data_IF_591188970352
#
_entry.id   IF_591188970352
#
_cell.length_a   1.000
_cell.length_b   1.000
_cell.length_c   1.000
_cell.angle_alpha   90.00
_cell.angle_beta   90.00
_cell.angle_gamma   90.00
#
_symmetry.space_group_name_H-M   'P 1'
#
loop_
_entity.id
_entity.type
_entity.pdbx_description
1 polymer ?
#
# COMPACT_ATOMS: atom_id res chain seq x y z
N UNK A 1 -22.18 32.54 -8.71
CA UNK A 1 -23.63 33.72 -10.03
C UNK A 1 -24.22 33.21 -10.44
N UNK A 2 -25.69 33.25 -10.36
CA UNK A 2 -26.67 32.36 -11.44
C UNK A 2 -27.04 33.69 -12.48
N UNK A 3 -27.84 33.81 -13.27
CA UNK A 3 -28.24 34.32 -13.98
C UNK A 3 -28.84 35.32 -13.64
N UNK A 4 -29.38 35.72 -12.87
CA UNK A 4 -29.75 36.36 -12.02
C UNK A 4 -29.30 37.49 -10.92
N UNK A 5 -27.76 37.33 -11.22
CA UNK A 5 -27.01 38.12 -10.90
C UNK A 5 -27.03 39.20 -11.33
N UNK A 6 -27.12 40.70 -10.70
CA UNK A 6 -26.73 41.74 -11.54
C UNK A 6 -25.58 42.09 -12.19
N UNK A 7 -25.51 42.66 -13.10
CA UNK A 7 -24.80 42.63 -14.17
C UNK A 7 -23.59 43.96 -13.89
N UNK A 8 -24.04 44.83 -12.99
CA UNK A 8 -23.27 46.16 -11.72
C UNK A 8 -21.96 44.97 -11.05
N UNK A 9 -22.38 43.80 -10.83
CA UNK A 9 -21.10 42.95 -10.11
C UNK A 9 -20.01 42.14 -11.15
N UNK A 10 -20.29 42.46 -12.37
CA UNK A 10 -19.06 41.83 -13.47
C UNK A 10 -18.80 42.85 -13.53
N UNK A 11 -19.02 44.19 -13.90
CA UNK A 11 -18.49 45.33 -14.71
C UNK A 11 -17.80 45.97 -13.82
N UNK A 12 -16.15 45.66 -13.85
CA UNK A 12 -15.11 46.51 -12.94
C UNK A 12 -15.17 47.60 -12.62
N UNK A 13 -15.29 48.26 -11.51
CA UNK A 13 -15.42 49.71 -11.18
C UNK A 13 -14.47 49.45 -9.64
N UNK A 14 -14.57 50.57 -9.75
CA UNK A 14 -13.32 50.52 -8.15
C UNK A 14 -14.29 51.13 -7.02
N UNK A 15 -15.63 51.54 -7.06
CA UNK A 15 -16.70 51.31 -6.08
C UNK A 15 -17.74 50.51 -6.15
N UNK A 16 -18.17 50.50 -5.12
CA UNK A 16 -19.99 49.75 -5.17
C UNK A 16 -19.63 48.12 -5.85
N UNK A 17 -20.99 47.39 -6.37
CA UNK A 17 -21.12 45.92 -6.24
C UNK A 17 -20.04 45.76 -7.52
N UNK A 18 -19.13 46.80 -8.43
CA UNK A 18 -18.05 46.56 -9.44
C UNK A 18 -16.98 46.02 -8.54
N UNK A 19 -16.82 46.26 -7.79
CA UNK A 19 -15.86 46.14 -6.56
C UNK A 19 -15.02 44.62 -6.55
N UNK A 20 -16.04 44.01 -6.78
CA UNK A 20 -16.05 42.13 -6.82
C UNK A 20 -15.25 41.36 -8.01
N UNK A 21 -15.33 42.17 -9.32
CA UNK A 21 -14.76 41.62 -10.47
C UNK A 21 -13.64 42.22 -10.71
N UNK A 22 -13.31 43.68 -10.08
CA UNK A 22 -12.32 44.57 -9.87
C UNK A 22 -11.13 43.64 -8.66
N UNK A 23 -11.21 43.31 -7.94
CA UNK A 23 -10.74 42.89 -6.70
C UNK A 23 -10.24 41.19 -7.26
N UNK A 24 -11.49 40.87 -8.05
CA UNK A 24 -10.83 39.60 -8.43
C UNK A 24 -9.49 39.51 -9.40
N UNK A 25 -9.75 40.29 -10.35
CA UNK A 25 -8.90 40.48 -11.26
C UNK A 25 -7.90 40.82 -10.61
N UNK A 26 -7.50 41.81 -9.90
CA UNK A 26 -6.33 41.54 -9.30
C UNK A 26 -5.10 40.52 -8.15
N UNK A 27 -6.73 39.90 -7.67
CA UNK A 27 -6.32 38.72 -7.16
C UNK A 27 -5.13 37.27 -7.94
N UNK A 28 -6.27 37.27 -9.10
CA UNK A 28 -5.62 36.64 -10.15
C UNK A 28 -4.43 36.74 -10.94
N UNK A 29 -3.94 38.22 -11.02
CA UNK A 29 -3.33 38.83 -11.47
C UNK A 29 -1.65 38.58 -10.44
N UNK A 30 -2.49 38.64 -9.21
CA UNK A 30 -1.22 38.54 -8.25
C UNK A 30 -0.88 37.06 -8.02
N UNK A 31 -1.85 36.10 -8.12
CA UNK A 31 -1.62 34.86 -8.37
C UNK A 31 -0.46 34.56 -9.28
N UNK A 32 -0.90 34.67 -10.19
CA UNK A 32 0.29 34.53 -11.62
C UNK A 32 1.35 34.84 -11.48
N UNK A 33 1.38 36.21 -10.70
CA UNK A 33 2.93 36.83 -10.30
C UNK A 33 3.91 36.67 -9.67
N UNK A 34 2.80 35.70 -8.33
CA UNK A 34 4.00 34.80 -7.58
C UNK A 34 4.00 33.67 -7.91
N UNK A 35 3.30 32.76 -8.51
CA UNK A 35 3.82 31.61 -9.53
C UNK A 35 5.09 31.72 -10.38
N UNK A 36 4.90 32.59 -11.32
CA UNK A 36 6.52 33.11 -11.72
C UNK A 36 7.41 33.07 -11.05
N UNK A 37 7.31 33.75 -9.96
CA UNK A 37 8.27 34.49 -9.01
C UNK A 37 8.81 33.08 -8.48
N UNK A 38 7.57 32.29 -7.55
CA UNK A 38 8.38 31.10 -7.05
C UNK A 38 9.08 29.98 -8.35
N UNK A 39 8.71 30.00 -9.93
CA UNK A 39 9.14 29.45 -10.89
C UNK A 39 10.74 29.75 -11.15
N UNK A 40 10.73 31.19 -11.30
CA UNK A 40 12.34 32.05 -11.34
C UNK A 40 13.30 31.08 -10.60
N UNK A 41 12.62 31.17 -9.22
CA UNK A 41 13.52 30.57 -7.68
C UNK A 41 14.43 29.85 -8.25
N UNK A 42 13.33 28.42 -8.37
CA UNK A 42 13.48 26.68 -8.68
C UNK A 42 14.50 26.84 -10.16
N UNK A 43 14.29 27.90 -10.84
CA UNK A 43 14.55 27.19 -12.55
C UNK A 43 16.11 28.14 -12.51
N UNK A 44 16.68 28.98 -11.00
CA UNK A 44 17.53 29.96 -11.11
C UNK A 44 17.58 30.58 -12.10
N UNK A 45 16.27 31.84 -12.58
CA UNK A 45 16.33 32.70 -13.44
C UNK A 45 15.88 33.95 -12.77
N UNK A 46 16.56 35.29 -13.31
CA UNK A 46 16.22 36.25 -12.64
C UNK A 46 14.75 37.18 -13.18
N UNK A 47 13.71 37.09 -12.10
CA UNK A 47 12.23 37.44 -12.53
C UNK A 47 11.87 38.79 -13.46
N UNK A 48 13.18 39.71 -13.23
CA UNK A 48 13.06 41.16 -13.89
C UNK A 48 13.50 40.56 -15.42
N UNK A 49 14.04 39.20 -15.82
CA UNK A 49 14.23 39.14 -17.15
C UNK A 49 13.19 38.47 -18.12
N UNK A 50 12.06 38.53 -17.00
CA UNK A 50 10.99 38.28 -17.73
C UNK A 50 9.79 39.25 -18.68
N UNK A 51 9.46 38.73 -19.88
CA UNK A 51 8.49 39.84 -20.37
C UNK A 51 7.14 40.36 -19.80
N UNK A 52 7.32 41.46 -19.76
CA UNK A 52 6.00 42.28 -18.79
C UNK A 52 5.25 42.67 -19.82
N UNK A 53 3.83 42.56 -19.54
CA UNK A 53 2.62 42.27 -20.73
C UNK A 53 1.59 43.39 -19.81
N UNK A 54 1.22 44.28 -20.53
CA UNK A 54 -0.05 45.00 -19.83
C UNK A 54 -1.14 44.67 -19.52
N UNK A 55 -2.12 45.05 -19.13
CA UNK A 55 -3.20 44.35 -18.39
C UNK A 55 -4.26 44.33 -19.70
N UNK A 56 -3.92 45.22 -20.61
CA UNK A 56 -4.81 45.70 -21.84
C UNK A 56 -4.45 44.46 -23.05
N UNK A 57 -3.02 44.24 -23.04
CA UNK A 57 -2.87 43.44 -23.79
C UNK A 57 -2.77 41.87 -23.90
N UNK A 58 -3.36 41.35 -22.68
CA UNK A 58 -3.61 40.09 -22.06
C UNK A 58 -4.06 38.96 -23.23
N UNK A 59 -3.63 38.13 -23.16
CA UNK A 59 -4.47 37.24 -24.20
C UNK A 59 -3.79 35.51 -23.33
N UNK A 60 -4.83 34.13 -23.91
CA UNK A 60 -5.02 33.08 -22.93
C UNK A 60 -2.89 32.91 -23.30
N UNK A 61 -2.86 33.16 -24.06
CA UNK A 61 -1.15 32.77 -24.13
C UNK A 61 -0.07 33.17 -23.21
N UNK A 62 -0.76 34.80 -22.47
CA UNK A 62 0.28 35.21 -21.54
C UNK A 62 -0.70 34.80 -20.03
N UNK A 63 -1.26 33.59 -19.85
CA UNK A 63 -1.71 33.68 -18.61
C UNK A 63 -1.68 32.07 -18.16
N UNK A 64 -1.06 31.81 -16.71
CA UNK A 64 -1.10 30.01 -16.73
C UNK A 64 -1.97 29.72 -16.69
N UNK A 65 -2.59 28.45 -17.72
CA UNK A 65 -3.76 27.68 -17.73
C UNK A 65 -3.51 26.44 -17.73
N UNK A 66 -4.14 25.62 -16.60
CA UNK A 66 -3.76 23.94 -17.30
C UNK A 66 -5.21 23.51 -16.79
N UNK A 67 -5.33 22.22 -17.36
CA UNK A 67 -6.28 21.29 -16.84
C UNK A 67 -5.37 20.77 -16.31
N UNK A 68 -5.82 20.09 -14.79
CA UNK A 68 -5.06 19.02 -13.77
C UNK A 68 -5.07 17.72 -14.07
N UNK A 69 -6.47 17.48 -14.58
CA UNK A 69 -6.13 15.51 -15.08
C UNK A 69 -5.65 15.38 -16.15
N UNK A 70 -5.52 16.83 -17.31
CA UNK A 70 -5.01 15.98 -18.82
C UNK A 70 -3.20 16.86 -18.69
N UNK A 71 -3.36 17.75 -17.77
CA UNK A 71 -1.71 18.65 -18.26
C UNK A 71 -0.72 17.90 -16.86
N UNK A 72 -1.55 17.93 -15.81
CA UNK A 72 -0.73 17.67 -14.34
C UNK A 72 -0.68 16.41 -13.99
N UNK A 73 -1.73 15.32 -14.00
CA UNK A 73 -1.52 14.50 -13.66
C UNK A 73 -0.84 13.23 -14.81
N UNK A 74 -0.66 13.28 -16.04
CA UNK A 74 0.30 12.71 -16.60
C UNK A 74 2.26 12.98 -16.36
N UNK A 75 2.09 13.86 -15.95
CA UNK A 75 3.65 14.38 -15.29
C UNK A 75 4.02 14.07 -13.85
N UNK A 76 3.07 13.58 -13.14
CA UNK A 76 3.25 13.06 -11.81
C UNK A 76 3.17 11.79 -12.06
N UNK A 77 4.12 10.76 -12.51
CA UNK A 77 3.70 9.61 -12.18
C UNK A 77 3.34 9.05 -11.08
N UNK A 78 2.82 8.45 -10.95
CA UNK A 78 1.30 8.05 -9.83
C UNK A 78 1.87 9.21 -8.13
N UNK A 79 1.57 9.72 -7.85
CA UNK A 79 1.44 9.97 -6.78
C UNK A 79 -0.03 9.52 -6.15
N UNK A 80 -0.06 7.88 -5.94
CA UNK A 80 -0.30 7.26 -4.85
C UNK A 80 -0.37 8.13 -4.33
N UNK A 81 -1.71 9.22 -3.72
CA UNK A 81 -1.73 9.18 -1.88
C UNK A 81 -2.26 8.05 -1.12
N UNK A 82 -0.64 6.99 -1.35
CA UNK A 82 -0.96 5.67 -0.18
C UNK A 82 -0.13 7.46 1.30
N UNK A 83 -1.33 6.78 1.77
CA UNK A 83 -1.15 7.41 3.57
C UNK A 83 0.67 6.69 3.38
N UNK A 84 1.45 7.76 4.44
CA UNK A 84 2.81 6.91 4.80
C UNK A 84 2.07 6.27 6.03
N UNK A 85 1.21 5.69 5.71
CA UNK A 85 0.85 4.44 7.03
C UNK A 85 0.98 2.90 6.55
N UNK A 86 2.58 2.92 7.24
CA UNK A 86 2.72 1.23 7.19
C UNK A 86 1.49 0.29 7.32
N UNK A 87 1.44 -1.20 6.64
CA UNK A 87 0.56 -2.13 6.87
C UNK A 87 0.48 -1.81 8.81
N UNK A 88 1.16 -2.09 9.08
CA UNK A 88 1.42 -2.32 11.08
C UNK A 88 0.28 -1.57 11.54
N UNK A 89 0.16 -0.22 11.03
CA UNK A 89 -0.79 1.07 11.83
C UNK A 89 -2.45 0.41 11.03
N UNK A 90 -2.49 0.46 9.65
CA UNK A 90 -3.85 0.45 9.27
C UNK A 90 -4.03 -1.43 9.61
N UNK A 91 -3.50 -1.99 9.70
CA UNK A 91 -4.25 -3.18 10.54
C UNK A 91 -3.84 -3.05 11.72
N UNK A 92 -3.49 -2.72 12.46
CA UNK A 92 -3.33 -2.31 14.00
C UNK A 92 -4.89 -1.46 14.42
N UNK A 93 -5.02 -0.24 13.34
CA UNK A 93 -6.40 0.08 13.41
C UNK A 93 -8.17 -0.53 12.93
N UNK A 94 -7.40 -1.63 12.13
CA UNK A 94 -8.28 -2.78 11.71
C UNK A 94 -8.51 -3.38 12.94
N UNK A 95 -7.80 -3.86 13.63
CA UNK A 95 -7.91 -4.48 14.62
C UNK A 95 -8.96 -4.71 15.53
N UNK A 96 -8.40 -3.27 16.21
CA UNK A 96 -8.90 -2.06 16.97
C UNK A 96 -10.76 -1.91 17.00
N UNK A 97 -11.28 -2.50 15.48
CA UNK A 97 -12.84 -2.10 15.21
C UNK A 97 -13.23 -3.62 14.93
N UNK A 98 -12.56 -4.16 14.14
CA UNK A 98 -13.14 -5.63 14.01
C UNK A 98 -12.17 -6.49 14.53
N UNK A 99 -12.32 -7.59 15.45
CA UNK A 99 -11.55 -8.91 15.82
C UNK A 99 -11.42 -9.38 14.01
N UNK A 100 -10.30 -9.31 13.78
CA UNK A 100 -9.67 -9.64 12.59
C UNK A 100 -9.37 -11.52 13.15
N UNK A 101 -10.19 -12.75 12.25
CA UNK A 101 -9.73 -13.98 12.43
C UNK A 101 -8.79 -14.71 11.21
N UNK A 102 -8.18 -15.67 11.15
CA UNK A 102 -7.40 -15.92 9.95
C UNK A 102 -8.32 -16.85 9.17
N UNK A 103 -8.52 -16.97 7.95
CA UNK A 103 -9.86 -17.58 7.18
C UNK A 103 -8.89 -19.46 7.32
N UNK A 104 -9.51 -19.81 6.88
CA UNK A 104 -9.49 -21.42 7.39
C UNK A 104 -8.57 -22.38 6.27
N UNK A 105 -7.55 -22.96 6.66
CA UNK A 105 -6.35 -23.88 5.41
C UNK A 105 -6.82 -23.72 4.30
N UNK A 106 -8.51 -24.75 4.47
CA UNK A 106 -8.84 -25.29 3.36
C UNK A 106 -9.90 -23.88 2.30
N UNK A 107 -10.54 -23.47 2.85
CA UNK A 107 -10.38 -21.80 2.09
C UNK A 107 -9.44 -21.17 1.32
N UNK A 108 -8.29 -20.90 1.97
CA UNK A 108 -7.14 -19.93 1.59
C UNK A 108 -6.84 -21.54 0.58
N UNK A 109 -6.67 -22.58 0.45
CA UNK A 109 -6.46 -23.84 -0.41
C UNK A 109 -7.08 -23.31 -1.78
N UNK A 110 -8.59 -23.43 -1.53
CA UNK A 110 -9.32 -23.50 -3.14
C UNK A 110 -9.28 -21.92 -3.18
N UNK A 111 -9.15 -20.70 -2.28
CA UNK A 111 -8.83 -19.32 -2.80
C UNK A 111 -7.59 -19.26 -4.08
N UNK A 112 -6.87 -19.98 -3.62
CA UNK A 112 -5.26 -20.25 -4.12
C UNK A 112 -5.43 -20.29 -5.54
N UNK A 113 -6.29 -21.82 -5.47
CA UNK A 113 -6.50 -22.47 -6.92
C UNK A 113 -6.98 -21.63 -8.03
N UNK A 114 -8.09 -21.08 -7.43
CA UNK A 114 -8.93 -20.53 -8.01
C UNK A 114 -8.25 -19.20 -8.85
N UNK A 115 -7.26 -18.29 -7.98
CA UNK A 115 -6.51 -17.13 -7.85
C UNK A 115 -5.27 -17.87 -9.40
N UNK A 116 -4.75 -19.34 -9.30
CA UNK A 116 -3.46 -19.58 -10.48
C UNK A 116 -4.19 -19.29 -11.93
N UNK A 117 -5.40 -19.63 -11.88
CA UNK A 117 -6.40 -19.34 -13.08
C UNK A 117 -6.08 -17.98 -13.99
N UNK A 118 -6.35 -17.12 -12.86
CA UNK A 118 -5.94 -15.79 -13.21
C UNK A 118 -5.51 -15.16 -13.38
N UNK A 119 -5.39 -13.65 -14.69
CA UNK A 119 -3.95 -12.89 -14.81
C UNK A 119 -3.73 -11.90 -14.01
N UNK A 120 -2.70 -11.66 -13.66
CA UNK A 120 -1.85 -10.92 -13.14
C UNK A 120 -2.42 -9.30 -12.87
N UNK A 121 -3.00 -8.68 -13.68
CA UNK A 121 -4.06 -7.82 -13.40
C UNK A 121 -5.10 -7.79 -12.71
N UNK A 122 -5.93 -9.02 -12.83
CA UNK A 122 -6.79 -9.67 -12.36
C UNK A 122 -6.35 -9.19 -10.62
N UNK A 123 -5.46 -10.11 -10.22
CA UNK A 123 -5.28 -9.96 -9.01
C UNK A 123 -5.10 -8.85 -8.57
N UNK A 124 -4.63 -7.99 -9.32
CA UNK A 124 -3.85 -6.55 -8.76
C UNK A 124 -5.32 -5.73 -8.13
N UNK A 125 -6.21 -5.83 -9.16
CA UNK A 125 -7.56 -5.01 -9.27
C UNK A 125 -8.35 -5.98 -8.25
N UNK A 126 -8.20 -7.02 -7.67
CA UNK A 126 -8.77 -7.99 -6.39
C UNK A 126 -7.91 -7.11 -5.64
N UNK A 127 -6.67 -6.87 -5.56
CA UNK A 127 -6.23 -5.96 -3.99
C UNK A 127 -6.34 -4.80 -3.70
N UNK A 128 -6.43 -3.82 -4.75
CA UNK A 128 -6.65 -2.54 -4.82
C UNK A 128 -8.02 -2.37 -4.34
N UNK A 129 -9.00 -3.14 -4.84
CA UNK A 129 -10.36 -3.18 -4.25
C UNK A 129 -10.10 -3.98 -2.90
N UNK A 130 -9.39 -4.76 -2.46
CA UNK A 130 -9.32 -4.94 -0.98
C UNK A 130 -9.12 -4.10 -0.27
N UNK A 131 -8.19 -3.40 -0.91
CA UNK A 131 -7.61 -2.14 -0.13
C UNK A 131 -7.97 -0.73 0.68
N UNK A 132 -9.09 -0.64 -0.69
CA UNK A 132 -10.11 -0.10 -0.44
C UNK A 132 -11.28 -0.18 0.39
N UNK A 133 -11.54 -1.30 0.53
CA UNK A 133 -12.38 -1.85 1.47
C UNK A 133 -11.95 -1.95 2.72
N UNK A 134 -9.95 -2.05 3.36
CA UNK A 134 -9.38 -1.88 4.45
C UNK A 134 -9.72 -0.50 4.86
N UNK A 135 -9.79 0.54 4.21
CA UNK A 135 -9.59 1.47 4.46
C UNK A 135 -10.82 2.37 5.13
N UNK A 136 -11.95 1.73 4.68
CA UNK A 136 -13.49 1.97 5.13
C UNK A 136 -13.29 1.23 6.59
N UNK A 137 -13.17 -0.46 6.49
CA UNK A 137 -13.15 -1.00 7.90
C UNK A 137 -12.41 -0.49 8.74
N UNK A 138 -11.37 -0.02 8.55
CA UNK A 138 -10.50 0.68 9.89
C UNK A 138 -11.11 2.03 10.32
N UNK A 139 -11.75 2.70 9.26
CA UNK A 139 -12.79 4.08 10.01
C UNK A 139 -13.95 4.27 10.57
N UNK A 140 -14.85 3.01 9.54
CA UNK A 140 -16.07 2.95 10.26
C UNK A 140 -16.47 1.53 11.51
N UNK A 141 -15.82 0.72 10.81
CA UNK A 141 -15.77 -0.76 11.58
C UNK A 141 -17.03 -1.51 10.72
N UNK A 142 -16.97 -2.55 11.12
CA UNK A 142 -18.47 -3.15 10.52
C UNK A 142 -18.75 -4.36 11.39
N UNK A 143 -19.97 -5.32 10.84
CA UNK A 143 -19.96 -6.44 11.78
C UNK A 143 -18.91 -7.50 11.83
N UNK A 144 -18.29 -8.05 12.72
CA UNK A 144 -17.37 -9.42 11.93
C UNK A 144 -17.88 -10.50 11.27
N UNK A 145 -18.97 -10.82 11.26
CA UNK A 145 -19.50 -11.84 10.51
C UNK A 145 -20.20 -11.64 9.10
N UNK A 146 -20.18 -10.46 9.17
CA UNK A 146 -20.76 -9.88 7.45
C UNK A 146 -19.94 -10.52 6.72
N UNK A 147 -20.58 -10.77 5.47
CA UNK A 147 -19.71 -11.30 4.18
C UNK A 147 -19.14 -9.98 3.66
N UNK A 148 -18.09 -10.04 3.25
CA UNK A 148 -16.62 -9.22 2.51
C UNK A 148 -17.47 -8.81 1.49
N UNK A 149 -17.98 -9.88 0.65
CA UNK A 149 -18.25 -9.16 -0.95
C UNK A 149 -19.54 -8.60 -0.67
N UNK A 150 -20.97 -8.83 0.37
CA UNK A 150 -22.06 -7.86 0.62
C UNK A 150 -21.67 -6.47 1.32
N UNK A 151 -20.48 -6.25 1.84
CA UNK A 151 -20.02 -4.98 2.06
C UNK A 151 -19.86 -3.85 1.26
N UNK A 152 -18.66 -4.66 0.20
CA UNK A 152 -18.34 -4.40 -1.13
C UNK A 152 -19.15 -3.93 -2.40
N UNK A 153 -19.71 -4.58 -2.44
CA UNK A 153 -20.92 -4.94 -3.37
C UNK A 153 -22.14 -3.87 -3.15
N UNK A 154 -22.33 -3.76 -2.06
CA UNK A 154 -23.73 -3.21 -1.25
C UNK A 154 -23.55 -1.66 -0.85
N UNK A 155 -22.34 -1.94 0.06
CA UNK A 155 -21.70 -0.29 1.01
C UNK A 155 -21.22 0.18 0.19
N UNK A 156 -19.90 -0.41 -0.17
CA UNK A 156 -19.16 0.73 -1.22
C UNK A 156 -19.30 0.71 -2.53
N UNK A 157 -20.70 -0.01 -3.18
CA UNK A 157 -21.22 0.24 -4.93
C UNK A 157 -19.87 -0.52 -5.05
N UNK A 158 -18.66 -0.94 -5.20
CA UNK A 158 -18.14 -1.39 -6.62
C UNK A 158 -18.32 -2.67 -6.80
N UNK A 159 -18.52 -2.26 -8.35
CA UNK A 159 -18.77 -3.89 -9.48
C UNK A 159 -17.70 -4.80 -9.26
N UNK A 160 -18.19 -5.99 -8.97
CA UNK A 160 -16.80 -7.35 -9.31
C UNK A 160 -15.67 -7.27 -8.16
N UNK A 161 -15.99 -7.04 -7.10
CA UNK A 161 -14.74 -7.21 -5.96
C UNK A 161 -13.43 -7.66 -5.91
N UNK A 162 -13.80 -9.41 -6.18
CA UNK A 162 -13.05 -10.35 -6.52
C UNK A 162 -12.78 -11.52 -7.47
N UNK A 163 -12.00 -11.40 -8.34
CA UNK A 163 -11.49 -12.60 -8.74
C UNK A 163 -11.74 -14.28 -8.71
N UNK A 164 -12.09 -14.39 -7.39
CA UNK A 164 -12.13 -15.51 -6.59
C UNK A 164 -13.27 -15.76 -6.45
N UNK A 165 -14.35 -17.01 -6.74
CA UNK A 165 -15.36 -16.99 -6.00
C UNK A 165 -15.99 -17.52 -4.40
N UNK A 166 -14.74 -18.08 -4.19
CA UNK A 166 -14.19 -18.63 -2.94
C UNK A 166 -14.18 -17.51 -1.81
N UNK A 167 -13.37 -16.72 -2.39
CA UNK A 167 -12.90 -15.52 -1.28
C UNK A 167 -14.74 -14.79 -1.22
N UNK A 168 -15.16 -14.60 -2.38
CA UNK A 168 -16.54 -13.72 -2.39
C UNK A 168 -17.56 -14.63 -1.39
N UNK A 169 -17.74 -16.14 -1.37
CA UNK A 169 -18.65 -17.08 -0.95
C UNK A 169 -17.99 -17.15 1.06
N UNK A 170 -17.30 -17.17 1.43
CA UNK A 170 -16.20 -17.72 2.90
C UNK A 170 -15.73 -16.18 3.43
N UNK A 171 -15.09 -15.50 2.68
CA UNK A 171 -14.56 -14.15 3.30
C UNK A 171 -15.52 -13.53 4.01
N UNK A 172 -15.44 -12.80 5.70
CA UNK A 172 -16.33 -11.95 6.39
C UNK A 172 -15.43 -11.00 6.28
N UNK A 173 -15.74 -9.90 7.03
CA UNK A 173 -14.97 -8.40 7.46
C UNK A 173 -14.25 -8.85 8.24
N UNK A 174 -14.28 -10.27 9.30
CA UNK A 174 -13.13 -10.40 10.25
C UNK A 174 -11.93 -11.09 9.47
N UNK A 175 -12.03 -11.52 8.23
CA UNK A 175 -10.95 -12.19 7.49
C UNK A 175 -10.13 -11.32 6.50
N UNK A 176 -10.15 -9.92 6.81
CA UNK A 176 -9.89 -9.00 5.38
C UNK A 176 -8.16 -9.16 5.58
N UNK A 177 -7.48 -8.98 6.85
CA UNK A 177 -6.31 -9.38 6.78
C UNK A 177 -6.20 -10.32 6.29
N UNK A 178 -6.21 -11.25 7.07
CA UNK A 178 -5.63 -12.82 6.19
C UNK A 178 -5.81 -13.24 4.89
N UNK A 179 -6.75 -12.57 4.29
CA UNK A 179 -7.37 -12.40 2.45
C UNK A 179 -5.77 -11.08 2.03
N UNK A 180 -6.07 -10.46 2.29
CA UNK A 180 -4.99 -9.71 2.04
C UNK A 180 -3.46 -9.86 1.85
N UNK A 181 -2.92 -10.92 3.42
CA UNK A 181 -1.90 -11.78 3.14
C UNK A 181 -1.20 -12.04 2.09
N UNK A 182 -2.76 -13.46 1.93
CA UNK A 182 -2.77 -14.23 0.90
C UNK A 182 -2.72 -13.95 -0.40
N UNK A 183 -3.58 -13.13 -0.85
CA UNK A 183 -3.37 -12.06 -2.12
C UNK A 183 -1.93 -11.39 -2.42
N UNK A 184 -1.53 -10.44 -1.26
CA UNK A 184 0.04 -10.12 -1.42
C UNK A 184 1.13 -11.60 -1.05
N UNK A 185 0.84 -12.44 -0.85
CA UNK A 185 1.57 -13.39 -0.79
C UNK A 185 1.82 -13.62 -2.94
N UNK A 186 0.52 -14.17 -3.07
CA UNK A 186 0.73 -14.70 -4.52
C UNK A 186 0.46 -13.58 -5.44
N UNK A 187 0.71 -12.55 -4.85
CA UNK A 187 1.38 -11.18 -5.69
C UNK A 187 2.71 -11.91 -6.18
N UNK A 188 3.41 -11.31 -5.07
CA UNK A 188 5.07 -11.52 -4.95
C UNK A 188 5.49 -12.90 -5.34
N UNK A 189 4.73 -13.57 -5.43
CA UNK A 189 5.09 -14.95 -5.96
C UNK A 189 5.11 -15.07 -7.31
N UNK A 190 4.49 -14.25 -8.33
CA UNK A 190 4.18 -13.64 -9.24
C UNK A 190 5.24 -12.72 -9.90
N UNK A 191 5.63 -12.16 -8.91
CA UNK A 191 6.41 -10.86 -9.47
C UNK A 191 7.88 -11.44 -9.59
N UNK A 192 8.39 -12.63 -8.66
CA UNK A 192 9.70 -13.61 -8.79
C UNK A 192 9.89 -13.90 -9.95
N UNK A 193 9.33 -13.91 -11.03
CA UNK A 193 9.53 -13.58 -12.50
C UNK A 193 10.52 -12.18 -12.92
N UNK A 194 10.76 -11.32 -12.11
CA UNK A 194 11.36 -9.82 -12.24
C UNK A 194 11.42 -10.03 -11.01
N UNK A 195 13.20 -10.55 -10.33
CA UNK A 195 13.61 -10.34 -9.25
C UNK A 195 13.90 -9.21 -8.66
N UNK A 196 14.08 -8.17 -9.01
CA UNK A 196 14.36 -6.47 -8.65
C UNK A 196 12.77 -6.01 -7.64
N UNK A 197 11.71 -6.32 -8.59
CA UNK A 197 10.83 -5.60 -7.88
C UNK A 197 10.19 -6.09 -6.75
N UNK A 198 10.02 -7.34 -6.33
CA UNK A 198 9.54 -8.04 -5.55
C UNK A 198 9.50 -7.84 -3.86
N UNK A 199 10.82 -7.07 -3.89
CA UNK A 199 10.94 -6.49 -1.88
C UNK A 199 11.68 -4.89 -1.99
N UNK A 200 11.51 -4.05 -2.96
CA UNK A 200 11.75 -2.61 -3.07
C UNK A 200 11.72 -1.92 -1.92
N UNK A 201 10.09 -2.15 -1.14
CA UNK A 201 9.87 -1.80 -0.06
C UNK A 201 10.77 -2.22 1.22
N UNK A 202 11.76 -3.01 1.18
CA UNK A 202 12.21 -3.42 2.40
C UNK A 202 13.84 -3.18 2.51
N UNK A 203 13.98 -2.19 3.57
CA UNK A 203 15.36 -1.67 3.83
C UNK A 203 16.46 -2.60 3.31
N UNK A 204 17.74 -2.22 2.77
CA UNK A 204 18.76 -2.53 2.30
C UNK A 204 19.17 -3.35 3.28
N UNK A 205 19.30 -3.15 4.51
CA UNK A 205 19.87 -4.09 5.52
C UNK A 205 19.38 -5.06 5.44
N UNK A 206 18.39 -5.56 5.34
CA UNK A 206 17.31 -6.83 5.04
C UNK A 206 17.99 -7.86 3.74
N UNK A 207 18.51 -7.37 2.81
CA UNK A 207 19.07 -7.62 1.50
C UNK A 207 19.81 -8.16 1.26
N UNK A 208 20.69 -9.04 2.25
CA UNK A 208 21.63 -9.74 2.20
C UNK A 208 22.05 -10.86 1.95
N UNK A 209 22.83 -11.22 0.72
CA UNK A 209 22.88 -12.76 0.86
C UNK A 209 23.58 -13.82 1.73
N UNK A 210 22.57 -14.88 1.94
CA UNK A 210 22.66 -15.90 2.80
C UNK A 210 24.40 -16.66 2.29
N UNK A 211 25.17 -17.11 3.25
CA UNK A 211 26.28 -17.69 3.15
C UNK A 211 25.63 -19.50 2.45
N UNK A 212 26.61 -19.94 1.85
CA UNK A 212 26.46 -21.14 1.59
C UNK A 212 26.25 -21.88 2.41
N UNK A 213 26.62 -22.02 4.18
CA UNK A 213 26.85 -22.81 5.31
C UNK A 213 25.22 -22.29 5.66
N UNK A 214 24.64 -21.58 5.05
CA UNK A 214 23.67 -20.93 5.71
C UNK A 214 22.32 -21.65 5.08
N UNK A 215 22.71 -21.47 3.57
CA UNK A 215 21.47 -21.80 2.77
C UNK A 215 21.65 -23.25 3.41
N UNK A 216 22.40 -24.31 3.09
CA UNK A 216 22.29 -25.52 3.40
C UNK A 216 21.72 -25.74 4.40
N UNK A 217 22.11 -24.94 5.88
CA UNK A 217 21.22 -25.55 6.69
C UNK A 217 19.60 -25.21 7.02
N UNK A 218 19.63 -23.50 6.16
CA UNK A 218 18.04 -23.81 5.49
C UNK A 218 17.24 -24.92 4.55
N UNK A 219 18.01 -25.47 3.74
CA UNK A 219 17.31 -26.43 3.04
C UNK A 219 17.05 -27.75 3.68
N UNK A 220 18.30 -28.21 5.23
CA UNK A 220 17.98 -29.34 5.74
C UNK A 220 17.05 -28.95 6.95
N UNK A 221 16.58 -28.23 7.26
CA UNK A 221 15.54 -27.34 8.24
C UNK A 221 14.24 -27.90 7.44
N UNK A 222 14.21 -27.06 6.18
CA UNK A 222 12.84 -27.12 5.10
C UNK A 222 12.68 -28.38 4.56
N UNK A 223 13.68 -28.87 4.59
CA UNK A 223 13.25 -30.69 3.63
C UNK A 223 12.86 -31.39 4.63
N UNK A 224 13.25 -31.05 6.13
CA UNK A 224 12.23 -31.95 6.77
C UNK A 224 11.08 -31.65 7.54
N UNK A 225 9.89 -30.48 6.70
CA UNK A 225 9.04 -30.28 6.79
C UNK A 225 7.80 -30.91 5.74
N UNK A 226 6.66 -31.08 6.29
CA UNK A 226 5.64 -31.40 5.31
C UNK A 226 5.19 -30.34 4.66
N UNK A 227 4.35 -30.39 3.84
CA UNK A 227 3.99 -29.42 2.48
C UNK A 227 3.39 -28.64 3.34
N UNK A 228 2.43 -28.45 4.11
CA UNK A 228 1.47 -28.09 4.76
C UNK A 228 2.31 -27.35 5.72
N UNK A 229 3.16 -27.82 6.63
CA UNK A 229 3.90 -26.81 7.24
C UNK A 229 4.99 -25.89 6.92
N UNK A 230 5.43 -25.91 5.37
CA UNK A 230 5.94 -25.13 4.93
C UNK A 230 5.22 -24.53 4.48
N UNK A 231 4.06 -24.31 3.67
CA UNK A 231 2.95 -23.38 3.36
C UNK A 231 2.48 -22.55 4.75
N UNK A 232 2.56 -23.36 5.43
CA UNK A 232 1.99 -22.30 7.21
C UNK A 232 3.20 -21.42 7.65
N UNK A 233 4.57 -21.57 7.94
CA UNK A 233 5.74 -20.95 7.82
C UNK A 233 5.66 -20.08 7.16
N UNK A 234 5.21 -20.09 5.15
CA UNK A 234 6.03 -19.11 4.50
C UNK A 234 4.44 -18.14 4.68
N UNK A 235 3.55 -18.57 5.24
CA UNK A 235 2.58 -17.41 5.50
C UNK A 235 2.96 -16.48 6.42
N UNK A 236 3.04 -17.45 7.56
CA UNK A 236 3.96 -16.13 9.29
C UNK A 236 4.94 -15.34 8.75
N UNK A 237 5.83 -15.92 7.76
CA UNK A 237 7.23 -15.03 7.62
C UNK A 237 6.91 -13.89 7.32
N UNK A 238 6.03 -14.20 5.99
CA UNK A 238 5.19 -12.88 4.84
C UNK A 238 4.60 -12.06 5.92
N UNK A 239 3.93 -12.64 6.44
CA UNK A 239 2.74 -11.79 7.81
C UNK A 239 3.75 -10.58 8.21
N UNK A 240 4.87 -11.32 9.31
CA UNK A 240 5.47 -10.66 10.32
C UNK A 240 6.53 -9.86 9.00
N UNK A 241 7.04 -10.27 8.22
CA UNK A 241 7.53 -8.91 7.07
C UNK A 241 7.04 -8.07 6.59
N UNK A 242 5.69 -8.52 6.41
CA UNK A 242 4.60 -7.03 6.13
C UNK A 242 4.25 -6.16 7.08
N UNK A 243 3.86 -7.00 8.03
CA UNK A 243 3.55 -6.24 9.27
C UNK A 243 4.90 -5.74 10.22
N UNK A 244 5.99 -6.09 10.25
CA UNK A 244 6.94 -5.64 11.49
C UNK A 244 8.56 -5.22 10.88
N UNK A 245 8.48 -5.28 9.69
CA UNK A 245 9.92 -4.94 8.52
C UNK A 245 9.75 -3.74 7.90
N UNK A 246 9.65 -2.02 8.48
CA UNK A 246 9.58 -1.38 8.27
C UNK A 246 9.91 -1.00 7.12
N UNK A 247 9.04 0.08 5.85
CA UNK A 247 9.79 0.56 5.12
C UNK A 247 10.50 1.67 5.70
N UNK A 248 11.77 1.78 4.91
CA UNK A 248 12.88 2.80 5.72
C UNK A 248 11.82 4.01 5.39
N UNK A 249 11.13 5.29 5.99
CA UNK A 249 10.97 6.38 6.20
C UNK A 249 12.87 7.14 6.21
N UNK A 250 12.76 8.13 4.83
CA UNK A 250 14.20 8.59 4.86
C UNK A 250 14.76 9.66 5.98
N UNK A 251 13.54 9.87 6.83
CA UNK A 251 13.93 10.93 8.31
C UNK A 251 13.29 10.25 9.26
N UNK A 252 13.64 8.67 9.40
CA UNK A 252 13.95 8.29 11.13
C UNK A 252 14.68 7.05 11.48
N UNK A 253 15.73 7.80 11.97
CA UNK A 253 16.59 6.65 12.43
C UNK A 253 15.98 5.53 12.62
N UNK A 254 16.49 4.54 11.56
CA UNK A 254 16.28 3.20 11.88
C UNK A 254 15.88 2.58 12.87
N UNK A 255 14.71 2.18 13.83
CA UNK A 255 14.36 1.09 14.41
C UNK A 255 15.41 0.08 14.20
N UNK A 256 16.45 0.28 14.85
CA UNK A 256 17.75 -1.38 14.72
C UNK A 256 17.18 -2.32 14.67
N UNK A 257 16.17 -3.13 14.57
CA UNK A 257 16.36 -4.35 14.56
C UNK A 257 17.97 -4.82 14.50
N UNK A 258 18.71 -5.01 15.25
CA UNK A 258 20.25 -5.27 15.50
C UNK A 258 20.06 -6.30 14.94
N UNK A 259 21.11 -7.33 14.66
CA UNK A 259 21.82 -8.80 13.90
C UNK A 259 21.42 -10.17 14.65
N UNK A 260 20.76 -9.60 15.80
CA UNK A 260 19.98 -10.90 16.48
C UNK A 260 18.43 -10.77 16.71
N UNK A 261 17.90 -9.58 16.18
CA UNK A 261 16.67 -9.19 16.27
C UNK A 261 15.62 -9.35 15.41
N UNK A 262 15.70 -10.02 14.26
CA UNK A 262 14.97 -11.21 13.40
C UNK A 262 14.29 -12.61 14.10
N UNK A 263 15.39 -12.72 14.43
CA UNK A 263 14.72 -14.47 15.24
C UNK A 263 13.88 -14.03 16.49
N UNK A 264 14.22 -13.20 17.14
CA UNK A 264 13.56 -12.93 18.61
C UNK A 264 12.43 -12.02 18.34
N UNK A 265 12.47 -11.35 17.22
CA UNK A 265 10.85 -10.31 17.01
C UNK A 265 9.92 -11.36 16.36
N UNK A 266 10.60 -12.07 15.45
CA UNK A 266 9.89 -13.27 14.83
C UNK A 266 9.39 -14.49 16.19
N UNK A 267 10.11 -14.46 16.84
CA UNK A 267 9.40 -15.57 18.20
C UNK A 267 9.09 -14.45 18.83
N UNK A 268 9.14 -13.02 19.08
CA UNK A 268 7.78 -12.40 19.93
C UNK A 268 6.60 -12.23 18.97
N UNK A 269 6.68 -12.30 17.72
CA UNK A 269 5.33 -11.75 17.33
C UNK A 269 4.41 -13.20 17.33
N UNK A 270 5.43 -14.53 17.05
CA UNK A 270 4.55 -15.93 17.57
C UNK A 270 3.98 -16.38 18.64
N UNK A 271 4.31 -15.13 19.39
CA UNK A 271 4.23 -15.13 21.46
C UNK A 271 2.66 -14.47 21.26
N UNK A 272 2.76 -13.27 20.52
CA UNK A 272 1.21 -12.65 20.72
C UNK A 272 0.61 -12.25 18.81
N UNK A 273 0.34 -13.21 18.42
CA UNK A 273 -0.15 -12.65 16.77
C UNK A 273 -1.03 -11.84 16.91
N UNK A 274 -1.34 -11.75 15.55
CA UNK A 274 -2.10 -10.21 15.66
C UNK A 274 -3.73 -11.11 15.64
N UNK A 275 -3.99 -12.54 15.92
CA UNK A 275 -5.31 -12.67 15.44
C UNK A 275 -5.29 -13.40 16.96
N UNK A 276 -6.87 -13.03 17.56
CA UNK A 276 -6.92 -13.32 18.71
C UNK A 276 -7.15 -15.30 19.10
N UNK A 277 -7.60 -16.03 17.78
CA UNK A 277 -7.57 -17.41 17.69
C UNK A 277 -6.21 -18.34 17.79
N UNK A 278 -5.17 -17.50 17.43
CA UNK A 278 -3.87 -18.13 17.68
C UNK A 278 -3.29 -18.12 19.19
N UNK A 279 -3.90 -19.49 19.88
CA UNK A 279 -3.81 -20.00 21.09
C UNK A 279 -2.94 -21.32 21.03
N UNK A 280 -2.62 -21.53 19.74
CA UNK A 280 -2.15 -22.85 19.43
C UNK A 280 -0.52 -22.68 18.28
N UNK A 281 -0.17 -21.59 18.68
CA UNK A 281 1.78 -21.93 17.69
C UNK A 281 2.28 -22.96 17.46
N UNK A 282 1.65 -23.93 16.75
CA UNK A 282 2.02 -25.47 16.74
C UNK A 282 3.78 -25.65 17.13
N UNK A 283 3.76 -26.52 18.42
CA UNK A 283 5.20 -26.52 18.81
C UNK A 283 6.09 -27.08 17.90
N UNK A 284 6.24 -27.42 16.59
CA UNK A 284 6.90 -27.67 15.75
C UNK A 284 7.87 -26.16 15.19
N UNK A 285 6.99 -25.13 15.56
CA UNK A 285 6.51 -23.48 14.65
C UNK A 285 8.24 -22.76 16.00
N UNK A 286 7.78 -23.15 16.81
CA UNK A 286 9.25 -22.32 17.58
C UNK A 286 10.45 -23.21 17.58
N UNK A 287 10.18 -24.60 17.37
CA UNK A 287 11.34 -25.19 17.03
C UNK A 287 12.46 -24.84 15.43
N UNK A 288 11.54 -24.76 14.55
CA UNK A 288 12.03 -24.51 13.54
C UNK A 288 12.42 -22.83 13.15
N UNK A 289 11.80 -21.71 13.65
CA UNK A 289 12.12 -20.36 14.13
C UNK A 289 13.58 -20.60 15.50
N UNK A 290 14.08 -20.79 16.42
CA UNK A 290 15.00 -21.44 16.87
C UNK A 290 15.92 -22.04 15.95
N UNK A 291 16.11 -22.52 14.95
CA UNK A 291 17.46 -23.30 14.26
C UNK A 291 17.09 -22.26 13.47
N UNK A 292 16.75 -21.18 12.81
CA UNK A 292 17.11 -20.60 11.95
C UNK A 292 18.39 -19.93 11.94
N UNK A 293 18.99 -19.47 11.12
CA UNK A 293 20.34 -19.11 11.13
C UNK A 293 20.66 -17.45 10.25
N UNK A 294 19.41 -16.61 11.30
CA UNK A 294 18.87 -16.04 10.36
C UNK A 294 19.73 -14.37 11.14
N UNK A 295 20.68 -14.05 10.69
CA UNK A 295 21.29 -12.97 10.84
C UNK A 295 21.46 -11.61 10.17
N UNK A 296 20.10 -10.81 9.20
CA UNK A 296 19.29 -10.23 8.62
C UNK A 296 19.98 -10.53 7.24
N UNK A 297 19.42 -11.88 6.86
CA UNK A 297 19.39 -12.24 5.46
C UNK A 297 17.77 -12.39 5.17
N UNK A 298 17.03 -11.55 5.19
CA UNK A 298 15.81 -12.10 4.66
C UNK A 298 15.38 -11.58 3.44
N UNK A 299 15.94 -11.45 2.45
CA UNK A 299 15.17 -11.44 1.00
C UNK A 299 15.67 -12.57 0.66
N UNK A 300 16.86 -12.93 1.19
CA UNK A 300 17.30 -14.31 0.05
C UNK A 300 16.74 -15.49 0.78
N UNK A 301 16.24 -15.48 2.31
CA UNK A 301 15.70 -16.15 3.09
C UNK A 301 14.41 -16.28 2.47
N UNK A 302 13.86 -15.67 2.53
CA UNK A 302 11.72 -15.57 2.12
C UNK A 302 12.15 -16.02 0.51
N UNK A 303 13.25 -15.53 -0.37
CA UNK A 303 13.13 -16.47 -2.21
C UNK A 303 13.37 -17.40 -1.83
N UNK A 304 14.28 -18.18 -0.97
CA UNK A 304 14.80 -19.44 -0.85
C UNK A 304 13.73 -20.04 -0.14
N UNK A 305 12.77 -20.01 0.71
CA UNK A 305 11.87 -20.63 1.89
C UNK A 305 10.47 -20.42 0.58
N UNK A 306 9.96 -19.36 -0.01
CA UNK A 306 8.69 -19.24 -0.68
C UNK A 306 8.60 -19.79 -2.14
N UNK A 307 9.62 -19.43 -2.76
CA UNK A 307 9.82 -19.19 -4.10
C UNK A 307 10.31 -20.75 -4.68
N UNK A 308 11.37 -21.26 -4.14
CA UNK A 308 12.56 -22.22 -4.35
C UNK A 308 11.81 -23.28 -3.98
N UNK A 309 10.93 -23.57 -2.47
CA UNK A 309 10.46 -24.51 -1.82
C UNK A 309 8.47 -24.76 -2.51
N UNK A 310 8.48 -23.77 -3.38
CA UNK A 310 7.12 -23.81 -3.69
C UNK A 310 7.49 -24.91 -4.94
N UNK A 311 6.84 -26.24 -4.76
CA UNK A 311 7.04 -27.31 -5.41
C UNK A 311 5.87 -27.20 -6.46
N UNK A 312 6.60 -27.16 -7.92
CA UNK A 312 6.29 -27.48 -9.01
C UNK A 312 6.14 -29.08 -9.07
#
# INVERSE_FOLDING_TARGET
>A
MDDKTPVSYILPANKGHGLCSYVLLFFLLEKQNLFLQKYCIEGRIKYDSLPKVKVKDLSAIHLISYHPDRDLLPMIDTVVYRSETTNDIVFNTLRDKIRQERISPAVICQIKEELRSKTFPDLCGSMDTLDIAIMFLKSVGADPESLLNDFIVNLLQIDHFFVSQKAQMYCKCKHVQSLWITLALEKTKRLEKHYEESFDCVSFAFKEKLSEEQRCALYDIFGNLQIEQLAFMSEIIFEFILLNIDIPNEDEELKNMDRDGFKEALSTYLFDPPYLNEALTPDWLQHVVDALPLEGYIQEFFVVMLLRHGFS
#
